data_IF_268140988555
#
_entry.id   IF_268140988555
#
_cell.length_a   1.000
_cell.length_b   1.000
_cell.length_c   1.000
_cell.angle_alpha   90.00
_cell.angle_beta   90.00
_cell.angle_gamma   90.00
#
_symmetry.space_group_name_H-M   'P 1'
#
loop_
_entity.id
_entity.type
_entity.pdbx_description
1 polymer ?
#
# COMPACT_ATOMS: atom_id res chain seq x y z
N UNK A 1 45.85 -26.25 -43.32
CA UNK A 1 45.06 -26.94 -42.29
C UNK A 1 44.53 -26.10 -41.31
N UNK A 2 42.97 -26.16 -41.86
CA UNK A 2 42.08 -25.55 -40.69
C UNK A 2 41.58 -26.01 -39.52
N UNK A 3 42.20 -25.14 -38.36
CA UNK A 3 41.43 -25.66 -36.79
C UNK A 3 40.03 -25.08 -37.02
N UNK A 4 38.99 -26.13 -37.08
CA UNK A 4 37.68 -25.91 -36.92
C UNK A 4 37.19 -25.40 -35.51
N UNK A 5 37.08 -24.40 -34.92
CA UNK A 5 36.47 -24.15 -33.59
C UNK A 5 35.35 -25.02 -33.83
N UNK A 6 35.43 -25.90 -32.88
CA UNK A 6 33.67 -26.51 -32.20
C UNK A 6 32.92 -25.45 -31.18
N UNK A 7 31.99 -24.89 -32.25
CA UNK A 7 30.86 -23.86 -30.92
C UNK A 7 29.84 -24.92 -30.33
N UNK A 8 30.63 -25.51 -29.45
CA UNK A 8 30.03 -26.25 -28.18
C UNK A 8 28.63 -25.29 -27.84
N UNK A 9 27.41 -26.44 -28.49
CA UNK A 9 25.67 -25.90 -28.41
C UNK A 9 25.75 -25.69 -27.23
N UNK A 10 25.53 -25.09 -26.06
CA UNK A 10 24.85 -25.70 -24.76
C UNK A 10 23.56 -25.77 -24.81
N UNK A 11 23.60 -27.70 -25.00
CA UNK A 11 22.38 -28.13 -24.79
C UNK A 11 21.71 -28.68 -23.41
N UNK A 12 21.71 -27.38 -22.69
CA UNK A 12 21.14 -27.09 -21.34
C UNK A 12 19.56 -27.40 -21.38
N UNK A 13 18.89 -28.36 -21.07
CA UNK A 13 17.85 -28.64 -20.87
C UNK A 13 16.80 -27.50 -20.20
N UNK A 14 15.47 -26.96 -20.50
CA UNK A 14 14.81 -26.04 -19.47
C UNK A 14 14.48 -26.50 -17.88
N UNK A 15 14.17 -27.70 -17.76
CA UNK A 15 14.63 -28.34 -16.64
C UNK A 15 15.91 -28.20 -15.71
N UNK A 16 17.09 -28.62 -16.84
CA UNK A 16 18.36 -27.77 -16.33
C UNK A 16 18.70 -26.41 -15.47
N UNK A 17 18.35 -25.45 -16.48
CA UNK A 17 18.26 -24.27 -16.26
C UNK A 17 17.26 -24.01 -15.22
N UNK A 18 16.11 -24.21 -14.87
CA UNK A 18 15.34 -24.24 -13.43
C UNK A 18 15.96 -24.50 -12.58
N UNK A 19 16.63 -26.15 -12.38
CA UNK A 19 17.29 -26.53 -11.30
C UNK A 19 18.70 -25.70 -11.05
N UNK A 20 19.15 -25.32 -12.03
CA UNK A 20 20.38 -24.35 -11.53
C UNK A 20 20.10 -23.06 -10.78
N UNK A 21 18.91 -22.71 -11.50
CA UNK A 21 18.06 -20.91 -10.83
C UNK A 21 17.91 -21.48 -9.06
N UNK A 22 16.91 -22.76 -8.86
CA UNK A 22 16.62 -23.06 -8.01
C UNK A 22 17.55 -23.10 -7.02
N UNK A 23 18.76 -23.89 -7.15
CA UNK A 23 19.90 -24.25 -6.24
C UNK A 23 20.22 -23.41 -5.18
N UNK A 24 20.27 -22.20 -5.52
CA UNK A 24 20.43 -20.90 -4.70
C UNK A 24 19.87 -20.48 -3.76
N UNK A 25 18.63 -20.96 -4.43
CA UNK A 25 17.14 -19.95 -3.79
C UNK A 25 16.55 -21.09 -3.27
N UNK A 26 16.82 -22.10 -2.91
CA UNK A 26 15.99 -23.35 -2.48
C UNK A 26 15.56 -22.65 -0.81
N UNK A 27 15.77 -22.31 -0.19
CA UNK A 27 15.48 -21.81 1.17
C UNK A 27 14.01 -21.29 0.99
N UNK A 28 14.51 -19.78 -0.13
CA UNK A 28 13.52 -18.61 -0.26
C UNK A 28 12.33 -19.21 -1.27
N UNK A 29 12.20 -20.48 -1.84
CA UNK A 29 11.19 -20.85 -2.83
C UNK A 29 10.13 -21.74 -1.51
N UNK A 30 11.42 -22.47 -0.42
CA UNK A 30 10.35 -23.52 0.84
C UNK A 30 9.78 -22.18 1.53
N UNK A 31 10.04 -21.26 1.52
CA UNK A 31 9.23 -20.27 2.53
C UNK A 31 8.56 -19.57 1.52
N UNK A 32 8.17 -18.86 0.64
CA UNK A 32 7.39 -18.67 -0.19
C UNK A 32 6.31 -20.06 -0.56
N UNK A 33 6.60 -21.26 -0.45
CA UNK A 33 5.23 -22.33 -0.84
C UNK A 33 5.20 -22.09 0.34
N UNK A 34 6.01 -22.24 1.46
CA UNK A 34 5.01 -22.52 2.72
C UNK A 34 4.28 -21.45 3.52
N UNK A 35 4.73 -20.43 3.15
CA UNK A 35 3.79 -19.16 3.38
C UNK A 35 2.14 -19.17 1.91
N UNK A 36 2.36 -19.83 0.86
CA UNK A 36 1.37 -19.63 0.28
C UNK A 36 0.13 -20.90 0.56
N UNK A 37 0.98 -21.83 1.07
CA UNK A 37 0.04 -22.83 1.61
C UNK A 37 -0.26 -22.54 3.32
N UNK A 38 0.37 -21.84 4.11
CA UNK A 38 -0.18 -21.39 5.26
C UNK A 38 -1.46 -20.39 5.03
N UNK A 39 -1.41 -19.46 4.40
CA UNK A 39 -2.09 -18.39 4.29
C UNK A 39 -3.53 -19.06 2.94
N UNK A 40 -3.26 -19.66 2.14
CA UNK A 40 -4.02 -20.15 1.32
C UNK A 40 -5.39 -21.42 2.52
N UNK A 41 -4.64 -21.59 3.23
CA UNK A 41 -5.20 -22.75 4.32
C UNK A 41 -6.11 -21.77 5.09
N UNK A 42 -5.45 -20.47 5.28
CA UNK A 42 -6.25 -20.11 6.77
C UNK A 42 -7.78 -19.35 6.11
N UNK A 43 -6.97 -18.94 4.89
CA UNK A 43 -8.28 -18.17 3.67
C UNK A 43 -9.42 -18.99 3.85
N UNK A 44 -8.93 -20.42 3.56
CA UNK A 44 -10.76 -21.36 3.79
C UNK A 44 -11.46 -21.27 4.88
N UNK A 45 -10.62 -20.95 6.13
CA UNK A 45 -11.21 -20.67 7.57
C UNK A 45 -11.78 -19.41 7.62
N UNK A 46 -10.95 -18.33 7.27
CA UNK A 46 -11.08 -17.03 7.32
C UNK A 46 -13.03 -16.44 6.96
N UNK A 47 -13.62 -15.97 7.59
CA UNK A 47 -15.05 -15.40 7.27
C UNK A 47 -14.50 -13.73 7.05
N UNK A 48 -14.78 -13.42 5.46
CA UNK A 48 -14.96 -11.87 5.07
C UNK A 48 -15.20 -11.05 6.31
N UNK A 49 -14.55 -10.26 6.25
CA UNK A 49 -15.25 -9.23 7.46
C UNK A 49 -15.95 -7.97 6.71
N UNK A 50 -16.88 -7.04 7.63
CA UNK A 50 -17.65 -6.24 6.77
C UNK A 50 -17.12 -5.75 5.78
N UNK A 51 -15.95 -5.35 5.49
CA UNK A 51 -15.56 -3.92 4.79
C UNK A 51 -14.31 -4.63 3.81
N UNK A 52 -14.21 -6.02 3.96
CA UNK A 52 -13.99 -6.86 2.22
C UNK A 52 -14.85 -7.06 1.91
N UNK A 53 -16.62 -7.49 2.50
CA UNK A 53 -17.89 -7.90 1.92
C UNK A 53 -18.13 -6.15 0.84
N UNK A 54 -18.21 -5.40 1.66
CA UNK A 54 -18.54 -4.24 1.09
C UNK A 54 -17.05 -3.90 -0.12
N UNK A 55 -16.09 -4.11 0.25
CA UNK A 55 -15.45 -3.77 -1.29
C UNK A 55 -15.61 -4.93 -2.63
N UNK A 56 -15.90 -6.10 -2.21
CA UNK A 56 -16.57 -6.62 -3.29
C UNK A 56 -17.50 -6.76 -4.01
N UNK A 57 -18.72 -5.95 -3.38
CA UNK A 57 -19.85 -5.10 -3.60
C UNK A 57 -19.76 -4.34 -4.64
N UNK A 58 -19.21 -3.74 -4.10
CA UNK A 58 -18.72 -2.08 -4.87
C UNK A 58 -18.56 -2.74 -6.31
N UNK A 59 -17.22 -3.79 -6.77
CA UNK A 59 -16.62 -3.93 -7.63
C UNK A 59 -17.62 -4.99 -8.26
N UNK A 60 -18.69 -5.53 -7.83
CA UNK A 60 -19.31 -6.25 -8.33
C UNK A 60 -20.59 -5.68 -9.17
N UNK A 61 -21.09 -4.67 -8.19
CA UNK A 61 -22.30 -3.92 -9.01
C UNK A 61 -22.07 -2.31 -9.32
N UNK A 62 -21.62 -1.96 -8.89
CA UNK A 62 -20.75 -0.64 -9.59
C UNK A 62 -20.46 -1.09 -11.21
N UNK A 63 -20.84 -0.03 -12.07
CA UNK A 63 -20.37 0.68 -13.24
C UNK A 63 -18.79 0.82 -13.11
N UNK A 64 -18.07 0.86 -14.14
CA UNK A 64 -16.44 1.39 -13.90
C UNK A 64 -16.79 2.87 -13.83
N UNK A 65 -17.40 3.84 -13.50
CA UNK A 65 -17.93 5.19 -13.72
C UNK A 65 -18.09 5.51 -12.39
N UNK A 66 -18.93 4.73 -11.93
CA UNK A 66 -19.28 5.09 -10.40
C UNK A 66 -18.12 4.46 -9.11
N UNK A 67 -17.40 3.46 -9.97
CA UNK A 67 -16.81 2.90 -9.03
C UNK A 67 -15.27 3.97 -9.24
N UNK A 68 -14.41 4.38 -10.46
CA UNK A 68 -13.69 5.04 -10.50
C UNK A 68 -14.21 6.42 -10.10
N UNK A 69 -15.22 7.03 -9.91
CA UNK A 69 -15.33 8.31 -10.18
C UNK A 69 -16.59 8.95 -9.16
N UNK A 70 -16.97 7.66 -8.34
CA UNK A 70 -18.03 8.81 -7.26
C UNK A 70 -17.70 7.55 -5.76
N UNK A 71 -17.56 6.33 -6.17
CA UNK A 71 -17.04 5.44 -4.60
C UNK A 71 -15.57 6.44 -3.97
N UNK A 72 -14.75 6.83 -4.70
CA UNK A 72 -13.97 7.24 -3.97
C UNK A 72 -14.15 8.24 -3.02
N UNK A 73 -14.79 9.25 -3.46
CA UNK A 73 -15.33 10.08 -2.82
C UNK A 73 -16.46 10.11 -1.61
N UNK A 74 -16.76 9.13 -1.30
CA UNK A 74 -17.57 8.33 -0.51
C UNK A 74 -16.53 7.27 0.69
N UNK A 75 -15.50 6.59 0.10
CA UNK A 75 -14.99 5.63 0.67
C UNK A 75 -13.45 5.88 1.18
N UNK A 76 -13.31 7.49 0.33
CA UNK A 76 -11.97 8.01 0.80
C UNK A 76 -10.77 6.93 0.94
N UNK A 77 -10.87 6.21 -0.21
CA UNK A 77 -9.88 5.08 -0.79
C UNK A 77 -9.80 4.88 -2.39
N UNK A 78 -8.79 5.21 -2.80
CA UNK A 78 -8.75 4.99 -4.47
C UNK A 78 -9.12 4.18 -5.07
N UNK A 79 -9.12 3.59 -6.19
CA UNK A 79 -10.36 3.14 -6.98
C UNK A 79 -9.22 1.63 -7.08
N UNK A 80 -8.12 1.33 -7.11
CA UNK A 80 -7.37 0.17 -7.55
C UNK A 80 -7.75 -1.13 -7.27
N UNK A 81 -7.91 -0.82 -6.07
CA UNK A 81 -8.37 -2.10 -5.09
C UNK A 81 -9.89 -2.99 -5.87
N UNK A 82 -10.78 -1.50 -6.14
CA UNK A 82 -12.39 -2.52 -6.51
C UNK A 82 -12.34 -2.86 -8.21
N UNK A 83 -11.33 -2.29 -8.79
CA UNK A 83 -10.67 -2.44 -10.23
C UNK A 83 -10.37 -3.72 -10.20
N UNK A 84 -9.33 -4.40 -9.48
CA UNK A 84 -8.55 -5.72 -9.05
C UNK A 84 -10.02 -6.25 -9.18
N UNK A 85 -10.62 -6.62 -8.41
CA UNK A 85 -11.82 -7.59 -7.89
C UNK A 85 -13.16 -7.30 -8.78
N UNK A 86 -13.13 -6.51 -9.60
CA UNK A 86 -14.16 -5.89 -10.60
C UNK A 86 -13.92 -6.97 -11.82
N UNK A 87 -12.83 -7.87 -12.19
CA UNK A 87 -12.59 -8.24 -12.97
C UNK A 87 -13.06 -9.49 -13.09
N UNK A 88 -12.93 -10.36 -11.59
CA UNK A 88 -13.32 -11.69 -11.14
C UNK A 88 -15.06 -11.60 -10.64
N UNK A 89 -15.05 -10.39 -10.32
CA UNK A 89 -16.36 -10.37 -9.86
C UNK A 89 -17.20 -9.87 -10.99
N UNK A 90 -17.37 -9.36 -11.98
CA UNK A 90 -18.01 -8.88 -13.02
C UNK A 90 -17.94 -10.39 -14.35
N UNK A 91 -17.20 -11.31 -13.90
CA UNK A 91 -17.71 -12.80 -14.57
C UNK A 91 -18.33 -13.36 -13.64
N UNK A 92 -18.49 -13.18 -12.63
CA UNK A 92 -19.46 -14.19 -11.64
C UNK A 92 -18.98 -14.86 -11.19
N UNK A 93 -17.30 -14.44 -10.70
CA UNK A 93 -16.69 -15.83 -9.83
C UNK A 93 -17.03 -15.63 -8.24
N UNK A 94 -17.50 -16.90 -7.40
CA UNK A 94 -18.25 -16.69 -6.20
C UNK A 94 -16.68 -15.22 -5.47
N UNK A 95 -18.04 -15.17 -4.70
CA UNK A 95 -17.40 -13.64 -3.57
C UNK A 95 -16.24 -14.17 -3.30
N UNK A 96 -15.83 -15.05 -2.43
CA UNK A 96 -14.94 -15.67 -1.53
C UNK A 96 -13.74 -16.18 -2.64
N UNK A 97 -13.93 -16.95 -3.46
CA UNK A 97 -12.51 -17.22 -4.26
C UNK A 97 -12.30 -16.67 -5.07
N UNK A 98 -12.79 -15.33 -5.98
CA UNK A 98 -12.54 -14.06 -6.44
C UNK A 98 -11.59 -13.48 -5.66
N UNK A 99 -12.31 -13.10 -4.17
CA UNK A 99 -11.88 -12.10 -3.34
C UNK A 99 -10.25 -12.42 -2.56
N UNK A 100 -10.37 -13.57 -2.08
CA UNK A 100 -9.14 -14.35 -2.02
C UNK A 100 -8.34 -14.78 -2.49
N UNK A 101 -8.24 -15.20 -3.84
CA UNK A 101 -7.63 -15.03 -4.91
C UNK A 101 -6.66 -13.70 -5.47
N UNK A 102 -7.47 -12.99 -5.33
CA UNK A 102 -6.81 -11.38 -5.82
C UNK A 102 -5.85 -10.96 -4.77
N UNK A 103 -6.30 -11.43 -3.62
CA UNK A 103 -5.44 -10.79 -2.46
C UNK A 103 -4.05 -12.15 -2.34
N UNK A 104 -4.59 -13.24 -2.36
CA UNK A 104 -3.47 -14.65 -2.36
C UNK A 104 -2.60 -13.74 -3.54
N UNK A 105 -2.83 -13.40 -4.96
CA UNK A 105 -1.39 -13.23 -5.41
C UNK A 105 -1.14 -11.91 -5.21
N UNK A 106 -1.85 -11.23 -4.73
CA UNK A 106 -0.94 -10.02 -3.92
C UNK A 106 -0.08 -10.26 -3.08
N UNK A 107 -0.33 -11.01 -1.50
CA UNK A 107 0.11 -11.30 -1.07
C UNK A 107 1.41 -12.56 -1.21
N UNK A 108 1.25 -12.97 -2.38
CA UNK A 108 2.35 -13.92 -3.28
C UNK A 108 3.53 -13.32 -3.52
N UNK A 109 3.06 -12.55 -4.45
CA UNK A 109 3.96 -11.15 -5.18
C UNK A 109 4.43 -10.04 -3.54
N UNK A 110 3.86 -9.87 -2.57
CA UNK A 110 4.23 -9.09 -1.95
C UNK A 110 5.78 -10.20 -0.59
N UNK A 111 5.52 -11.32 -0.39
CA UNK A 111 6.70 -12.03 0.05
C UNK A 111 7.31 -12.49 -1.35
N UNK A 112 7.07 -13.02 -2.75
CA UNK A 112 8.44 -12.66 -3.90
C UNK A 112 9.09 -11.92 -3.83
N UNK A 113 8.49 -11.06 -3.91
CA UNK A 113 9.42 -9.35 -3.62
C UNK A 113 10.58 -9.29 -2.74
N UNK A 114 10.02 -9.79 -1.37
CA UNK A 114 10.55 -9.74 -0.19
C UNK A 114 11.96 -10.60 -0.16
N UNK A 115 11.06 -12.01 -0.36
CA UNK A 115 12.46 -13.32 -0.76
C UNK A 115 13.57 -12.86 -1.79
N UNK A 116 12.99 -12.59 -3.10
CA UNK A 116 14.24 -12.49 -4.14
C UNK A 116 14.83 -11.40 -4.60
N UNK A 117 13.97 -10.24 -4.08
CA UNK A 117 14.55 -9.06 -4.69
C UNK A 117 15.33 -8.02 -3.67
N UNK A 118 15.28 -8.22 -2.40
CA UNK A 118 15.58 -7.73 -1.18
C UNK A 118 16.74 -7.90 -0.84
N UNK A 119 17.85 -7.32 -0.13
CA UNK A 119 18.43 -7.55 0.57
C UNK A 119 19.04 -7.58 1.96
N UNK A 120 17.66 -8.04 2.52
CA UNK A 120 17.13 -8.54 3.90
C UNK A 120 18.22 -9.56 4.49
N UNK A 121 18.53 -9.74 5.70
CA UNK A 121 19.68 -10.77 6.30
C UNK A 121 18.85 -11.86 6.50
N UNK A 122 19.28 -12.72 6.37
CA UNK A 122 18.40 -14.21 5.56
C UNK A 122 17.67 -14.48 7.32
N UNK A 123 17.86 -14.25 8.28
CA UNK A 123 16.51 -14.84 9.22
C UNK A 123 15.53 -14.05 9.10
N UNK A 124 15.59 -12.49 9.29
CA UNK A 124 14.66 -11.50 8.72
C UNK A 124 13.60 -11.86 7.17
N UNK A 125 14.33 -12.44 6.27
CA UNK A 125 13.78 -13.16 4.74
C UNK A 125 12.50 -14.35 5.65
N UNK A 126 12.96 -15.27 6.52
CA UNK A 126 12.76 -16.57 7.10
C UNK A 126 11.14 -15.88 8.04
N UNK A 127 11.51 -15.19 8.29
CA UNK A 127 10.95 -14.84 9.74
C UNK A 127 9.51 -14.03 9.52
N UNK A 128 9.92 -12.82 8.57
CA UNK A 128 8.80 -11.96 8.42
C UNK A 128 7.72 -12.17 7.81
N UNK A 129 7.97 -13.02 6.35
CA UNK A 129 6.67 -13.54 5.95
C UNK A 129 5.28 -14.66 7.15
N UNK A 130 5.85 -15.32 8.34
CA UNK A 130 5.09 -15.58 9.36
C UNK A 130 5.18 -14.40 10.17
N UNK A 131 5.63 -13.79 10.23
CA UNK A 131 4.42 -12.07 11.23
C UNK A 131 3.64 -12.13 11.25
N UNK A 132 2.24 -11.89 12.21
CA UNK A 132 1.11 -11.38 12.17
C UNK A 132 0.73 -10.20 11.11
N UNK A 133 1.29 -9.86 11.10
CA UNK A 133 1.26 -8.76 9.90
C UNK A 133 1.43 -9.16 8.59
N UNK A 134 2.34 -9.67 8.34
CA UNK A 134 2.66 -10.04 6.97
C UNK A 134 1.55 -11.54 6.28
N UNK A 135 1.97 -12.07 7.43
CA UNK A 135 0.94 -14.03 7.48
C UNK A 135 -0.92 -13.53 7.72
N UNK A 136 -1.37 -12.68 8.26
CA UNK A 136 -2.40 -12.64 8.59
C UNK A 136 -2.84 -11.30 8.33
N UNK A 137 -2.31 -10.30 8.57
CA UNK A 137 -3.27 -8.70 8.63
C UNK A 137 -3.32 -8.39 6.90
N UNK A 138 -2.29 -9.07 6.15
CA UNK A 138 -2.05 -8.76 4.44
C UNK A 138 -2.57 -10.37 4.10
N UNK A 139 -2.02 -10.84 4.59
CA UNK A 139 -2.36 -11.90 3.51
C UNK A 139 -3.50 -12.88 3.53
N UNK A 140 -4.34 -12.69 4.64
CA UNK A 140 -5.19 -13.26 4.73
C UNK A 140 -6.51 -12.36 4.95
N UNK A 141 -6.71 -11.34 5.55
CA UNK A 141 -7.39 -10.46 5.20
C UNK A 141 -7.12 -9.84 3.81
N UNK A 142 -8.39 -9.92 3.17
CA UNK A 142 -8.38 -9.43 1.70
C UNK A 142 -8.80 -7.85 1.53
N UNK A 143 -7.67 -7.21 1.84
CA UNK A 143 -7.29 -5.63 1.76
C UNK A 143 -6.39 -5.19 0.75
N UNK A 144 -6.47 -4.00 0.41
CA UNK A 144 -5.06 -3.63 -0.38
C UNK A 144 -3.87 -3.81 0.38
N UNK A 145 -3.57 -4.06 1.42
CA UNK A 145 -2.45 -3.53 2.18
C UNK A 145 -1.00 -4.97 1.56
N UNK A 146 -1.52 -6.09 1.23
CA UNK A 146 -0.53 -6.66 0.47
C UNK A 146 0.42 -6.08 -0.48
N UNK A 147 -0.99 -5.60 -1.65
CA UNK A 147 -0.17 -4.80 -2.31
C UNK A 147 0.59 -3.49 -2.23
N UNK A 148 -0.20 -2.94 -1.46
CA UNK A 148 0.49 -1.52 -0.75
C UNK A 148 2.35 -2.37 -0.18
N UNK A 149 2.53 -2.64 0.65
CA UNK A 149 3.89 -3.08 1.13
C UNK A 149 4.69 -3.98 -0.01
N UNK A 150 4.11 -4.70 -1.01
CA UNK A 150 4.84 -5.18 -2.39
C UNK A 150 4.98 -3.75 -2.84
N UNK A 151 3.88 -2.62 -3.47
CA UNK A 151 4.54 -1.72 -3.53
C UNK A 151 5.37 -0.47 -2.56
N UNK A 152 5.84 -0.63 -1.37
CA UNK A 152 6.64 -0.30 -0.96
C UNK A 152 8.34 -1.13 -0.97
N UNK A 153 7.97 -2.25 -0.93
CA UNK A 153 9.54 -3.12 -1.52
C UNK A 153 9.83 -2.52 -2.68
N UNK A 154 9.36 -2.53 -4.08
CA UNK A 154 9.18 -1.98 -5.09
C UNK A 154 9.88 -0.77 -5.04
N UNK A 155 9.78 0.25 -4.52
CA UNK A 155 10.56 1.97 -3.99
C UNK A 155 11.36 1.48 -3.23
N UNK A 156 11.95 0.18 -2.10
CA UNK A 156 12.44 0.29 -1.93
C UNK A 156 14.12 -0.63 -2.55
N UNK A 157 13.68 -1.26 -3.64
CA UNK A 157 14.40 -1.87 -4.37
C UNK A 157 14.77 -0.93 -5.62
N UNK A 158 14.27 -0.28 -6.11
CA UNK A 158 14.43 0.43 -6.98
C UNK A 158 15.09 1.97 -6.97
N UNK A 159 15.24 1.94 -5.03
CA UNK A 159 15.91 3.54 -5.01
C UNK A 159 17.18 3.98 -5.23
N UNK A 160 18.43 2.30 -4.99
CA UNK A 160 19.19 3.00 -5.12
C UNK A 160 19.62 3.19 -6.41
N UNK A 161 18.98 2.91 -7.41
CA UNK A 161 19.07 3.38 -9.46
C UNK A 161 17.78 3.98 -10.02
N UNK A 162 17.49 4.76 -8.57
CA UNK A 162 16.29 6.28 -9.17
C UNK A 162 16.82 7.00 -10.25
N UNK A 163 18.06 7.49 -9.92
CA UNK A 163 18.40 8.52 -10.12
C UNK A 163 18.79 8.16 -12.34
N UNK A 164 18.99 6.82 -12.27
CA UNK A 164 19.69 6.31 -13.54
C UNK A 164 18.15 5.92 -14.16
N UNK A 165 17.32 5.43 -13.52
CA UNK A 165 15.90 4.84 -14.22
C UNK A 165 14.73 5.19 -13.49
N UNK A 166 14.29 6.33 -13.79
CA UNK A 166 13.74 7.09 -12.87
C UNK A 166 11.90 6.63 -12.61
N UNK A 167 11.80 6.16 -13.98
CA UNK A 167 10.48 5.90 -14.53
C UNK A 167 10.26 4.80 -13.60
N UNK A 168 11.03 4.22 -13.02
CA UNK A 168 10.80 2.73 -12.07
C UNK A 168 10.74 3.53 -10.73
N UNK A 169 11.24 3.89 -10.28
CA UNK A 169 10.94 4.61 -9.14
C UNK A 169 9.57 5.27 -8.98
N UNK A 170 9.46 6.15 -9.89
CA UNK A 170 8.45 7.03 -10.06
C UNK A 170 7.08 6.09 -9.91
N UNK A 171 6.85 4.97 -10.87
CA UNK A 171 6.00 4.15 -11.35
C UNK A 171 5.78 3.59 -9.73
N UNK A 172 6.51 3.05 -8.98
CA UNK A 172 6.16 2.02 -7.47
C UNK A 172 5.81 2.98 -6.56
N UNK A 173 6.06 4.12 -6.52
CA UNK A 173 5.63 5.33 -6.40
C UNK A 173 4.07 5.72 -6.29
N UNK A 174 3.77 5.51 -7.97
CA UNK A 174 2.05 6.02 -8.22
C UNK A 174 1.54 4.69 -7.80
N UNK A 175 2.01 3.44 -7.84
CA UNK A 175 1.16 2.29 -7.20
C UNK A 175 1.04 2.31 -6.11
N UNK A 176 1.85 2.97 -5.25
CA UNK A 176 1.84 3.15 -3.80
C UNK A 176 0.57 3.85 -3.58
N UNK A 177 0.62 4.84 -4.23
CA UNK A 177 -0.44 6.44 -4.48
C UNK A 177 -1.56 5.50 -4.49
N UNK A 178 -1.84 4.74 -5.49
CA UNK A 178 -2.94 3.49 -5.81
C UNK A 178 -3.74 2.92 -4.84
N UNK A 179 -3.02 2.60 -3.73
CA UNK A 179 -3.41 1.36 -2.66
C UNK A 179 -3.74 1.73 -1.49
N UNK A 180 -3.54 3.31 -1.53
CA UNK A 180 -4.86 3.35 -0.09
C UNK A 180 -4.34 5.25 0.19
N UNK A 181 -4.42 5.95 0.91
CA UNK A 181 -4.42 6.96 1.26
C UNK A 181 -3.06 7.28 2.15
N UNK A 182 -2.71 6.50 3.06
CA UNK A 182 -1.52 6.16 3.70
C UNK A 182 -0.73 5.74 2.13
N UNK A 183 -0.63 4.84 1.44
CA UNK A 183 0.46 4.84 0.47
C UNK A 183 0.63 7.06 -0.10
N UNK A 184 0.09 6.91 -0.28
CA UNK A 184 0.27 8.70 -1.00
C UNK A 184 0.59 9.61 -0.28
N UNK A 185 0.59 9.54 1.18
CA UNK A 185 1.67 10.01 2.67
C UNK A 185 2.92 9.23 1.64
N UNK A 186 3.05 8.32 2.34
CA UNK A 186 4.34 7.92 2.15
C UNK A 186 5.38 7.94 1.08
N UNK A 187 4.55 7.96 -0.11
CA UNK A 187 5.11 8.24 -1.45
C UNK A 187 5.63 9.53 -1.62
N UNK A 188 4.47 10.30 -0.71
CA UNK A 188 5.20 11.90 -0.60
C UNK A 188 6.29 12.12 -0.34
N UNK A 189 6.56 11.50 0.72
CA UNK A 189 7.57 11.68 1.56
C UNK A 189 8.87 11.24 1.75
N UNK A 190 8.95 9.92 0.24
CA UNK A 190 10.00 9.37 -0.38
C UNK A 190 10.22 10.68 -1.36
N UNK A 191 9.02 10.87 -2.93
CA UNK A 191 9.40 12.15 -3.52
C UNK A 191 9.98 13.65 -2.86
N UNK A 192 9.68 13.87 -1.62
CA UNK A 192 10.07 14.61 -1.11
C UNK A 192 11.44 14.93 -0.90
N UNK A 193 11.92 13.42 -0.52
CA UNK A 193 13.00 13.34 0.11
C UNK A 193 13.98 13.35 -0.96
N UNK A 194 13.48 12.72 -1.94
CA UNK A 194 14.50 12.67 -3.40
C UNK A 194 14.84 13.91 -3.55
N UNK A 195 13.94 14.32 -3.92
CA UNK A 195 13.53 16.45 -4.85
C UNK A 195 14.68 17.05 -3.79
N UNK A 196 14.83 16.37 -2.60
CA UNK A 196 15.86 17.85 -1.63
C UNK A 196 17.33 17.32 -1.84
N UNK A 197 17.47 15.36 -1.84
CA UNK A 197 18.64 15.15 -2.55
C UNK A 197 18.65 15.62 -3.59
N UNK A 198 18.58 15.49 -4.87
CA UNK A 198 19.24 15.55 -6.60
C UNK A 198 18.91 17.42 -5.97
N UNK A 199 18.35 18.33 -5.32
CA UNK A 199 18.57 19.45 -5.73
C UNK A 199 19.54 20.35 -4.78
N UNK A 200 20.13 19.66 -4.07
CA UNK A 200 21.24 19.92 -2.85
C UNK A 200 22.16 19.40 -3.68
N UNK A 201 22.66 18.42 -4.19
CA UNK A 201 23.79 18.00 -5.19
C UNK A 201 23.76 18.37 -6.76
N UNK A 202 22.88 18.59 -7.01
CA UNK A 202 22.78 19.94 -8.43
C UNK A 202 22.38 20.86 -9.14
N UNK A 203 21.65 21.39 -7.66
CA UNK A 203 21.10 22.75 -7.81
C UNK A 203 20.28 23.19 -8.81
N UNK A 204 19.79 21.68 -9.14
CA UNK A 204 18.68 22.07 -10.65
C UNK A 204 18.05 21.35 -10.53
N UNK A 205 16.57 21.67 -11.07
CA UNK A 205 15.39 20.93 -10.78
C UNK A 205 15.18 20.08 -12.13
N UNK A 206 16.15 20.50 -13.27
CA UNK A 206 15.79 20.06 -14.55
C UNK A 206 16.71 19.28 -15.24
N UNK A 207 17.59 19.10 -14.44
CA UNK A 207 19.46 18.93 -15.05
C UNK A 207 19.09 17.24 -16.10
N UNK A 208 18.46 16.46 -15.11
CA UNK A 208 17.98 15.09 -15.73
C UNK A 208 16.44 15.24 -15.92
N UNK A 209 16.38 15.55 -16.87
CA UNK A 209 14.63 15.65 -17.73
C UNK A 209 13.99 14.59 -17.86
N UNK A 210 14.32 13.40 -17.73
CA UNK A 210 13.54 11.83 -16.95
C UNK A 210 13.02 12.24 -15.76
N UNK A 211 14.14 12.24 -14.82
CA UNK A 211 13.74 12.68 -13.66
C UNK A 211 11.95 13.59 -13.03
N UNK A 212 12.83 14.52 -13.60
CA UNK A 212 11.89 15.46 -13.75
C UNK A 212 10.51 15.41 -14.05
N UNK A 213 10.19 14.82 -15.70
CA UNK A 213 9.49 14.01 -16.24
C UNK A 213 9.00 13.40 -15.34
N UNK A 214 9.05 12.66 -15.11
CA UNK A 214 8.85 11.48 -13.84
C UNK A 214 8.16 11.70 -12.69
N UNK A 215 9.24 12.39 -12.02
CA UNK A 215 8.28 13.13 -11.01
C UNK A 215 6.55 14.45 -10.92
N UNK A 216 7.04 15.19 -12.44
CA UNK A 216 5.77 15.69 -12.59
C UNK A 216 4.25 14.95 -12.92
N UNK A 217 4.79 13.65 -13.51
CA UNK A 217 3.53 12.46 -13.84
C UNK A 217 3.45 12.09 -12.41
N UNK A 218 4.10 11.92 -11.55
CA UNK A 218 4.11 11.17 -10.34
C UNK A 218 3.01 12.01 -9.60
N UNK A 219 3.96 13.77 -9.59
CA UNK A 219 2.71 14.65 -8.71
C UNK A 219 1.58 14.74 -9.58
N UNK A 220 0.97 15.01 -10.84
CA UNK A 220 -0.06 14.82 -11.44
C UNK A 220 -0.87 13.72 -10.99
N UNK A 221 -0.49 12.14 -11.04
CA UNK A 221 -1.12 10.94 -10.41
C UNK A 221 -1.35 11.15 -8.85
N UNK A 222 -0.55 11.86 -8.04
CA UNK A 222 -0.98 11.76 -7.10
C UNK A 222 -1.93 12.97 -6.41
N UNK A 223 -1.54 13.85 -7.40
CA UNK A 223 -3.15 15.36 -7.56
C UNK A 223 -4.39 14.37 -7.98
N UNK A 224 -4.42 13.74 -9.02
CA UNK A 224 -5.83 12.91 -9.28
C UNK A 224 -6.44 12.00 -8.03
N UNK A 225 -5.11 11.92 -7.74
CA UNK A 225 -5.85 10.48 -6.70
C UNK A 225 -6.66 10.94 -5.38
N UNK A 226 -6.12 12.51 -5.33
CA UNK A 226 -6.52 13.41 -3.54
C UNK A 226 -7.55 14.14 -4.30
N UNK A 227 -7.64 14.31 -5.65
CA UNK A 227 -9.12 14.69 -5.92
C UNK A 227 -9.92 13.53 -5.84
N UNK A 228 -9.84 12.29 -6.36
CA UNK A 228 -10.83 11.41 -6.60
C UNK A 228 -11.20 11.01 -5.47
N UNK A 229 -10.26 10.77 -4.02
CA UNK A 229 -10.82 10.31 -2.78
C UNK A 229 -11.33 11.63 -1.91
N UNK A 230 -11.40 13.17 -2.46
CA UNK A 230 -11.61 14.27 -1.50
C UNK A 230 -13.56 14.10 -0.80
N UNK A 231 -13.69 14.07 -0.08
CA UNK A 231 -14.70 13.72 0.41
C UNK A 231 -16.37 14.40 -0.46
N UNK A 232 -17.29 13.72 -0.71
CA UNK A 232 -18.12 14.40 -1.26
C UNK A 232 -18.70 15.01 -0.20
N UNK A 233 -19.95 16.03 -0.64
CA UNK A 233 -20.38 17.13 0.47
C UNK A 233 -21.22 16.70 0.96
N UNK A 234 -22.20 15.79 0.58
CA UNK A 234 -23.06 14.59 1.20
C UNK A 234 -22.62 13.70 1.42
N UNK A 235 -21.46 13.28 1.67
CA UNK A 235 -20.55 12.13 2.69
C UNK A 235 -21.39 12.54 4.13
N UNK A 236 -21.51 11.57 4.66
CA UNK A 236 -21.47 11.88 6.75
C UNK A 236 -20.33 12.30 7.16
N UNK A 237 -19.38 13.69 6.78
CA UNK A 237 -18.79 14.30 7.69
C UNK A 237 -19.26 14.50 8.75
N UNK A 238 -18.62 14.08 10.13
CA UNK A 238 -19.23 14.43 11.06
C UNK A 238 -19.09 15.64 11.69
N UNK A 239 -19.62 16.43 10.57
CA UNK A 239 -20.31 17.98 10.89
C UNK A 239 -21.76 18.01 11.77
N UNK A 240 -21.70 16.97 12.66
CA UNK A 240 -23.10 16.79 13.68
C UNK A 240 -22.09 16.32 14.46
N UNK A 241 -22.15 16.96 15.95
CA UNK A 241 -21.44 16.55 16.97
C UNK A 241 -22.81 16.17 17.92
N UNK A 242 -22.69 14.68 18.24
CA UNK A 242 -23.49 14.29 19.14
C UNK A 242 -23.87 14.61 20.88
N UNK A 243 -22.96 15.78 20.93
CA UNK A 243 -23.17 17.43 21.93
C UNK A 243 -23.64 18.68 21.67
N UNK A 244 -24.25 18.82 20.19
CA UNK A 244 -24.87 19.84 19.86
C UNK A 244 -23.83 20.63 19.36
N UNK A 245 -22.53 20.86 19.01
CA UNK A 245 -21.53 21.58 18.20
C UNK A 245 -22.24 21.66 17.07
N UNK A 246 -22.43 23.45 16.51
CA UNK A 246 -22.66 23.24 15.13
C UNK A 246 -21.38 24.11 14.46
N UNK A 247 -20.34 23.99 15.01
CA UNK A 247 -19.31 24.75 14.12
C UNK A 247 -18.00 24.38 14.33
N UNK A 248 -16.89 24.06 13.44
CA UNK A 248 -15.59 22.89 13.62
C UNK A 248 -14.77 23.72 14.06
N UNK A 249 -13.72 23.24 14.74
CA UNK A 249 -12.72 23.78 15.30
C UNK A 249 -11.82 24.48 14.21
N UNK A 250 -11.16 25.87 14.02
CA UNK A 250 -10.00 26.01 13.12
C UNK A 250 -9.29 25.30 12.80
N UNK A 251 -8.80 24.98 11.14
CA UNK A 251 -8.31 23.66 10.63
C UNK A 251 -7.13 23.27 11.54
N UNK A 252 -6.21 24.70 12.11
CA UNK A 252 -4.81 24.38 12.59
C UNK A 252 -5.34 23.69 14.12
N UNK A 253 -6.55 23.68 14.62
CA UNK A 253 -6.77 23.21 16.15
C UNK A 253 -7.04 21.86 15.63
N UNK A 254 -7.80 21.14 14.50
CA UNK A 254 -7.92 20.45 13.94
C UNK A 254 -7.05 18.96 13.51
N UNK A 255 -5.75 19.77 13.27
CA UNK A 255 -4.72 19.50 12.68
C UNK A 255 -3.79 18.98 14.16
N UNK A 256 -4.01 20.70 14.64
CA UNK A 256 -3.06 19.51 16.22
C UNK A 256 -3.65 19.06 17.22
N UNK A 257 -5.27 18.37 17.10
CA UNK A 257 -5.75 17.52 17.74
C UNK A 257 -5.60 16.08 17.19
N UNK A 258 -5.34 15.84 15.82
CA UNK A 258 -5.24 14.65 15.08
C UNK A 258 -3.58 14.31 15.74
N UNK A 259 -2.42 15.25 15.61
CA UNK A 259 -1.32 14.30 16.13
C UNK A 259 -1.12 14.50 17.80
N UNK A 260 -2.07 15.33 18.25
CA UNK A 260 -2.06 15.36 20.08
C UNK A 260 -2.71 14.49 20.61
N UNK A 261 -3.87 14.11 20.11
CA UNK A 261 -4.93 12.94 20.57
C UNK A 261 -5.26 11.83 20.55
N UNK A 262 -5.31 11.54 18.64
CA UNK A 262 -5.29 10.83 18.48
C UNK A 262 -4.09 9.02 18.75
N UNK A 263 -2.99 9.63 18.99
CA UNK A 263 -2.39 8.65 19.63
C UNK A 263 -2.85 7.78 20.89
N UNK A 264 -2.86 9.31 21.95
CA UNK A 264 -3.09 8.02 22.91
C UNK A 264 -4.79 7.63 22.87
N UNK A 265 -5.53 8.26 22.25
CA UNK A 265 -6.91 7.62 22.19
C UNK A 265 -6.81 6.58 21.48
N UNK A 266 -6.44 6.07 20.35
CA UNK A 266 -5.97 4.66 19.63
C UNK A 266 -5.78 3.74 20.57
N UNK A 267 -4.41 3.87 20.98
CA UNK A 267 -3.98 3.38 22.45
C UNK A 267 -4.31 3.06 24.00
N UNK A 268 -4.05 4.44 24.56
CA UNK A 268 -4.47 4.43 26.04
C UNK A 268 -5.91 5.39 26.34
N UNK A 269 -6.52 5.84 25.79
CA UNK A 269 -7.40 6.53 26.25
C UNK A 269 -8.92 6.59 26.13
N UNK A 270 -9.73 6.98 26.29
CA UNK A 270 -11.00 7.12 25.42
C UNK A 270 -11.52 7.88 25.85
N UNK A 271 -11.10 9.31 25.80
CA UNK A 271 -11.97 10.49 26.53
C UNK A 271 -12.45 11.81 25.21
N UNK A 272 -12.13 10.91 23.92
CA UNK A 272 -13.23 11.85 23.26
C UNK A 272 -14.69 10.62 22.55
N UNK A 273 -14.22 9.83 22.85
CA UNK A 273 -15.12 8.91 22.33
C UNK A 273 -16.43 8.92 21.80
N UNK A 274 -17.19 10.17 21.95
CA UNK A 274 -18.82 10.36 21.72
C UNK A 274 -18.49 11.34 20.96
N UNK A 275 -17.28 12.46 21.08
CA UNK A 275 -17.39 13.65 20.29
C UNK A 275 -15.94 13.88 19.55
N UNK A 276 -16.50 14.27 17.75
CA UNK A 276 -15.99 14.28 16.38
C UNK A 276 -14.56 15.08 16.91
N UNK A 277 -13.29 14.45 16.12
CA UNK A 277 -12.14 15.14 16.95
C UNK A 277 -12.44 16.63 16.28
N UNK A 278 -13.29 16.80 15.00
CA UNK A 278 -13.07 18.12 14.29
C UNK A 278 -14.25 18.80 15.15
N UNK A 279 -14.84 18.98 16.10
CA UNK A 279 -15.23 19.71 17.10
C UNK A 279 -14.70 20.04 18.70
N UNK A 280 -13.34 19.28 18.43
CA UNK A 280 -12.83 19.47 19.56
C UNK A 280 -11.91 21.08 19.89
N UNK A 281 -12.22 22.00 20.87
CA UNK A 281 -11.45 22.67 21.73
C UNK A 281 -10.54 22.33 22.05
N UNK A 282 -9.88 23.57 22.57
CA UNK A 282 -8.39 23.36 23.41
C UNK A 282 -9.21 23.43 25.26
N UNK A 283 -9.14 21.90 25.34
CA UNK A 283 -9.32 21.85 26.87
C UNK A 283 -8.16 21.62 27.69
N UNK A 284 -8.32 21.29 29.14
CA UNK A 284 -7.56 20.83 30.48
C UNK A 284 -7.45 19.62 29.98
N UNK A 285 -8.57 18.43 29.68
CA UNK A 285 -8.47 17.48 29.50
C UNK A 285 -7.68 16.88 28.34
N UNK A 286 -7.54 18.08 27.08
CA UNK A 286 -6.92 17.53 26.17
C UNK A 286 -5.69 18.08 26.12
N UNK A 287 -5.23 19.03 26.75
CA UNK A 287 -3.74 19.42 27.52
C UNK A 287 -3.12 18.28 27.96
N UNK A 288 -3.79 17.44 28.93
CA UNK A 288 -3.47 16.42 29.56
C UNK A 288 -3.08 14.36 28.55
N UNK A 289 -4.04 14.53 28.21
CA UNK A 289 -4.14 13.38 26.90
C UNK A 289 -2.86 13.70 26.06
N UNK A 290 -2.79 15.57 25.36
CA UNK A 290 -1.62 15.96 24.57
C UNK A 290 -0.15 15.53 24.98
N UNK A 291 -0.20 15.58 26.39
CA UNK A 291 0.94 15.59 27.37
C UNK A 291 1.49 13.90 27.58
N UNK A 292 0.15 13.21 27.54
CA UNK A 292 0.58 11.30 27.70
C UNK A 292 0.95 10.96 26.03
N UNK A 293 0.47 11.46 25.13
CA UNK A 293 1.11 11.01 23.79
C UNK A 293 2.35 11.81 23.77
N UNK A 294 2.85 12.55 23.87
CA UNK A 294 4.54 13.42 24.05
C UNK A 294 5.16 12.67 24.89
N UNK A 295 5.06 12.30 25.99
CA UNK A 295 5.94 11.85 26.94
C UNK A 295 5.85 10.65 26.63
N UNK A 296 5.71 9.87 25.52
CA UNK A 296 6.23 7.94 25.40
C UNK A 296 6.41 8.32 23.80
#
# INVERSE_FOLDING_TARGET
MSSATVAATDNRTRCDAIRHWLSPHRLHCIVLAAYVIVVGTVMCFHEPWFDEAQAWLIARDCSWREMILERPHYEGHPPLWWMMLAAPAKLGVPYEIGLKSINLACATLMIWLLEFKTKLPEPFKVILPFSYFLCYQYGVTSRPYALMVAAMLLVAINWKTRDEKPWREALSMMLLCLTSSYGLVIAGMFAANWVVRFVWQEHSLIRNRRRFIALLALLAAAMAILIDVMPAKDVYSGNFDISGMTQPAPLWIQICNSWLLLPAEALFTSTVSDTNLVFIGLSPTLLYTGTVSCLM
#
